data_IF_760703199190
#
_entry.id   IF_760703199190
#
_cell.length_a   1.000
_cell.length_b   1.000
_cell.length_c   1.000
_cell.angle_alpha   90.00
_cell.angle_beta   90.00
_cell.angle_gamma   90.00
#
_symmetry.space_group_name_H-M   'P 1'
#
loop_
_entity.id
_entity.type
_entity.pdbx_description
1 polymer ?
#
# COMPACT_ATOMS: atom_id res chain seq x y z
N UNK A 1 -14.33 -15.04 -12.64
CA UNK A 1 -14.14 -14.38 -11.75
C UNK A 1 -15.21 -12.98 -12.15
N UNK A 2 -16.21 -13.26 -11.41
CA UNK A 2 -17.62 -12.29 -11.35
C UNK A 2 -16.98 -10.98 -11.21
N UNK A 3 -17.50 -10.06 -12.02
CA UNK A 3 -16.55 -8.26 -12.56
C UNK A 3 -16.90 -7.41 -11.22
N UNK A 4 -17.57 -7.94 -9.92
CA UNK A 4 -17.02 -7.20 -9.19
C UNK A 4 -16.06 -7.59 -8.04
N UNK A 5 -15.50 -8.59 -8.05
CA UNK A 5 -13.67 -8.95 -7.69
C UNK A 5 -12.53 -7.41 -8.38
N UNK A 6 -13.02 -8.07 -9.42
CA UNK A 6 -11.75 -7.09 -10.43
C UNK A 6 -11.76 -5.79 -10.07
N UNK A 7 -13.13 -4.88 -10.11
CA UNK A 7 -13.32 -3.71 -9.54
C UNK A 7 -12.85 -3.27 -7.80
N UNK A 8 -13.17 -3.76 -7.27
CA UNK A 8 -12.89 -3.85 -5.68
C UNK A 8 -10.69 -4.04 -5.53
N UNK A 9 -10.24 -4.75 -6.85
CA UNK A 9 -8.92 -4.98 -6.89
C UNK A 9 -8.48 -3.84 -7.58
N UNK A 10 -9.10 -3.45 -8.23
CA UNK A 10 -8.82 -1.68 -8.86
C UNK A 10 -9.02 -0.72 -8.21
N UNK A 11 -9.90 -0.49 -7.08
CA UNK A 11 -9.71 0.37 -6.08
C UNK A 11 -9.17 0.41 -5.43
N UNK A 12 -8.04 -1.34 -4.58
CA UNK A 12 -7.27 -1.20 -4.02
C UNK A 12 -6.17 -0.90 -4.39
N UNK A 13 -5.84 -1.18 -6.49
CA UNK A 13 -4.87 -0.39 -6.45
C UNK A 13 -4.32 1.05 -6.34
N UNK A 14 -5.67 1.74 -7.11
CA UNK A 14 -5.53 3.01 -7.02
C UNK A 14 -5.14 3.27 -6.10
N UNK A 15 -6.21 2.69 -4.74
CA UNK A 15 -5.78 3.20 -3.16
C UNK A 15 -4.17 3.01 -2.54
N UNK A 16 -3.46 2.40 -3.33
CA UNK A 16 -1.81 1.67 -3.26
C UNK A 16 -1.03 2.73 -3.93
N UNK A 17 -1.46 3.60 -4.89
CA UNK A 17 -0.90 4.24 -6.10
C UNK A 17 -0.46 5.31 -5.10
N UNK A 18 -1.91 6.22 -4.49
CA UNK A 18 -1.98 6.91 -4.01
C UNK A 18 -1.04 6.78 -2.61
N UNK A 19 -1.15 5.63 -1.55
CA UNK A 19 -0.35 5.80 -0.28
C UNK A 19 1.21 5.46 -0.99
N UNK A 20 1.62 4.92 -1.71
CA UNK A 20 2.66 4.95 -2.52
C UNK A 20 3.77 5.58 -2.55
N UNK A 21 2.85 7.36 -2.81
CA UNK A 21 3.57 8.54 -3.17
C UNK A 21 3.47 9.49 -2.04
N UNK A 22 3.28 9.12 -0.80
CA UNK A 22 3.28 10.00 0.45
C UNK A 22 4.91 9.53 0.63
N UNK A 23 5.68 8.41 0.85
CA UNK A 23 6.76 7.73 1.52
C UNK A 23 7.44 8.59 0.44
N UNK A 24 6.95 8.56 -0.85
CA UNK A 24 7.89 9.21 -2.07
C UNK A 24 8.05 10.64 -1.63
N UNK A 25 7.04 11.48 -1.50
CA UNK A 25 7.32 12.81 -1.29
C UNK A 25 7.65 13.43 0.53
N UNK A 26 8.10 11.72 1.65
CA UNK A 26 8.53 11.99 2.63
C UNK A 26 9.86 12.01 2.45
N UNK A 27 10.53 11.20 2.02
CA UNK A 27 12.08 11.72 1.47
C UNK A 27 12.92 12.79 1.07
N UNK A 28 11.77 13.71 0.23
CA UNK A 28 12.34 14.23 -0.21
C UNK A 28 12.41 16.15 0.94
N UNK A 29 11.37 15.85 1.66
CA UNK A 29 10.89 17.01 2.55
C UNK A 29 10.89 17.09 4.06
N UNK A 30 12.18 16.11 4.37
CA UNK A 30 12.64 15.96 5.78
C UNK A 30 13.93 16.36 6.42
N UNK A 31 14.30 17.73 6.67
CA UNK A 31 15.54 18.17 7.15
C UNK A 31 16.09 17.54 8.40
N UNK A 32 14.95 16.61 9.09
CA UNK A 32 15.57 16.00 10.94
C UNK A 32 15.27 14.22 10.39
N UNK A 33 16.77 13.88 10.14
CA UNK A 33 16.81 12.17 10.12
C UNK A 33 16.67 11.46 11.41
N UNK A 34 14.89 11.30 12.00
CA UNK A 34 15.07 10.36 12.88
C UNK A 34 14.59 9.19 12.16
N UNK A 35 15.69 8.30 12.28
CA UNK A 35 15.81 6.97 11.15
C UNK A 35 15.62 6.54 9.66
N UNK A 36 15.37 7.89 9.03
CA UNK A 36 15.40 8.29 7.37
C UNK A 36 15.16 7.63 6.30
N UNK A 37 15.71 6.49 5.43
CA UNK A 37 15.98 5.81 4.81
C UNK A 37 14.95 4.40 5.31
N UNK A 38 15.96 4.01 6.82
CA UNK A 38 14.81 2.84 7.57
C UNK A 38 13.76 2.91 7.54
N UNK A 39 13.24 4.48 7.61
CA UNK A 39 11.61 4.13 8.01
C UNK A 39 10.78 4.22 7.07
N UNK A 40 11.54 5.12 5.67
CA UNK A 40 10.56 4.79 4.88
C UNK A 40 10.47 3.26 4.55
N UNK A 41 11.81 2.26 4.22
CA UNK A 41 11.65 0.99 4.07
C UNK A 41 10.24 -0.06 5.02
N UNK A 42 10.05 0.41 6.15
CA UNK A 42 9.41 0.28 7.26
C UNK A 42 7.87 0.21 6.66
N UNK A 43 7.54 1.71 6.39
CA UNK A 43 6.52 2.33 5.82
C UNK A 43 6.04 1.58 4.59
N UNK A 44 6.87 1.19 3.65
CA UNK A 44 6.44 0.09 2.40
C UNK A 44 6.54 -0.99 2.79
N UNK A 45 7.09 -1.45 3.51
CA UNK A 45 7.14 -2.96 3.99
C UNK A 45 5.48 -3.51 4.48
N UNK A 46 5.19 -2.24 5.33
CA UNK A 46 3.71 -2.70 6.04
C UNK A 46 2.45 -2.20 5.53
N UNK A 47 2.57 -1.35 4.20
CA UNK A 47 1.82 -0.74 3.13
C UNK A 47 1.63 -2.37 2.18
N UNK A 48 2.47 -2.87 2.39
CA UNK A 48 2.99 -3.93 1.17
C UNK A 48 1.53 -5.14 1.97
N UNK A 49 2.39 -5.62 3.40
CA UNK A 49 1.51 -6.47 4.09
C UNK A 49 0.09 -5.61 4.30
N UNK A 50 -0.26 -4.64 4.32
CA UNK A 50 -1.58 -4.38 5.02
C UNK A 50 -2.23 -4.65 3.37
N UNK A 51 -1.49 -4.14 1.80
CA UNK A 51 -1.97 -4.69 0.17
C UNK A 51 -2.16 -6.14 0.69
N UNK A 52 -1.43 -6.85 1.01
CA UNK A 52 -1.64 -8.51 0.19
C UNK A 52 -2.36 -9.03 1.37
N UNK A 53 -2.55 -8.60 2.61
CA UNK A 53 -3.54 -9.02 3.58
C UNK A 53 -4.75 -8.53 3.14
N UNK A 54 -5.06 -7.56 2.18
CA UNK A 54 -7.05 -7.18 2.00
C UNK A 54 -6.86 -8.09 0.66
N UNK A 55 -6.33 -8.00 -0.13
CA UNK A 55 -6.31 -9.04 -1.60
C UNK A 55 -6.46 -10.33 -1.45
N UNK A 56 -5.79 -11.04 -0.15
CA UNK A 56 -6.03 -12.15 0.24
C UNK A 56 -7.21 -12.44 0.87
N UNK A 57 -8.03 -11.35 1.74
CA UNK A 57 -9.39 -11.62 2.48
C UNK A 57 -10.22 -11.12 1.23
N UNK A 58 -9.96 -10.30 0.33
CA UNK A 58 -10.73 -10.03 -0.83
C UNK A 58 -11.08 -11.79 -1.56
N UNK A 59 -9.63 -11.85 -1.88
CA UNK A 59 -9.70 -13.44 -2.83
C UNK A 59 -10.81 -14.23 -1.92
N UNK A 60 -10.63 -14.50 -0.67
CA UNK A 60 -10.67 -15.73 -0.02
C UNK A 60 -12.42 -15.46 0.10
N UNK A 61 -12.70 -14.45 0.78
CA UNK A 61 -14.01 -14.12 0.84
C UNK A 61 -15.05 -14.33 0.15
N UNK A 62 -14.78 -14.56 -1.36
CA UNK A 62 -15.09 -14.96 -2.72
C UNK A 62 -15.04 -16.00 -3.52
N UNK A 63 -14.27 -16.54 -3.19
CA UNK A 63 -14.15 -17.89 -3.74
C UNK A 63 -15.32 -18.90 -3.03
#
# INVERSE_FOLDING_TARGET
MKKRHEQKLILLSIGLMVAFSIPVSLLFNSEQEVLGYPMLLVYIFALWMAAVIIAFVIVKKYE
#
